data_IF_129562726488
#
_entry.id   IF_129562726488
#
_cell.length_a   1.000
_cell.length_b   1.000
_cell.length_c   1.000
_cell.angle_alpha   90.00
_cell.angle_beta   90.00
_cell.angle_gamma   90.00
#
_symmetry.space_group_name_H-M   'P 1'
#
loop_
_entity.id
_entity.type
_entity.pdbx_description
1 polymer ?
#
# COMPACT_ATOMS: atom_id res chain seq x y z
N UNK A 1 12.11 -45.41 -14.70
CA UNK A 1 10.85 -44.32 -15.20
C UNK A 1 10.26 -43.87 -14.51
N UNK A 2 10.87 -42.44 -13.71
CA UNK A 2 10.13 -42.07 -12.75
C UNK A 2 9.82 -40.83 -13.64
N UNK A 3 8.36 -40.77 -13.66
CA UNK A 3 7.10 -39.72 -14.31
C UNK A 3 7.29 -38.01 -12.85
N UNK A 4 8.13 -37.25 -13.52
CA UNK A 4 7.95 -36.32 -12.99
C UNK A 4 6.62 -35.20 -13.46
N UNK A 5 5.83 -35.47 -12.68
CA UNK A 5 4.31 -34.89 -12.89
C UNK A 5 4.71 -33.25 -12.84
N UNK A 6 4.27 -33.41 -13.59
CA UNK A 6 4.24 -31.56 -14.00
C UNK A 6 3.25 -30.93 -13.18
N UNK A 7 3.17 -30.58 -12.21
CA UNK A 7 2.11 -29.89 -11.22
C UNK A 7 1.51 -28.49 -12.15
N UNK A 8 0.20 -28.83 -12.51
CA UNK A 8 -0.45 -27.66 -13.15
C UNK A 8 -0.39 -26.14 -11.80
N UNK A 9 0.64 -25.29 -12.17
CA UNK A 9 0.25 -24.39 -11.61
C UNK A 9 -0.61 -23.68 -11.43
N UNK A 10 -1.07 -23.34 -10.27
CA UNK A 10 -2.88 -22.67 -9.99
C UNK A 10 -2.82 -21.33 -10.99
N UNK A 11 -3.72 -21.51 -11.47
CA UNK A 11 -4.15 -20.52 -12.17
C UNK A 11 -4.17 -18.86 -11.33
N UNK A 12 -4.39 -19.17 -10.11
CA UNK A 12 -4.72 -17.72 -9.40
C UNK A 12 -4.09 -18.70 -8.09
N UNK A 13 -3.04 -18.29 -7.97
CA UNK A 13 -2.58 -18.64 -6.66
C UNK A 13 -3.14 -17.69 -5.24
N UNK A 14 -2.71 -18.10 -4.44
CA UNK A 14 -3.06 -17.30 -3.35
C UNK A 14 -2.42 -15.80 -3.23
N UNK A 15 -0.69 -16.11 -3.07
CA UNK A 15 -0.28 -15.12 -3.20
C UNK A 15 0.96 -15.61 -4.32
N UNK A 16 0.99 -14.74 -5.93
CA UNK A 16 2.13 -14.37 -6.70
C UNK A 16 3.31 -14.23 -6.22
N UNK A 17 3.78 -15.65 -6.38
CA UNK A 17 5.17 -15.55 -6.59
C UNK A 17 6.17 -14.89 -7.50
N UNK A 18 7.91 -15.05 -6.97
CA UNK A 18 8.82 -14.24 -8.01
C UNK A 18 8.50 -15.25 -9.30
N UNK A 19 8.21 -16.62 -9.18
CA UNK A 19 8.85 -18.06 -10.01
C UNK A 19 7.49 -18.10 -11.10
N UNK A 20 5.97 -17.29 -10.25
CA UNK A 20 5.05 -17.14 -11.09
C UNK A 20 4.90 -16.35 -12.45
N UNK A 21 5.76 -15.31 -12.23
CA UNK A 21 6.24 -14.54 -13.14
C UNK A 21 6.97 -14.86 -14.27
N UNK A 22 6.58 -15.25 -16.00
CA UNK A 22 6.62 -15.62 -17.05
C UNK A 22 8.52 -14.72 -17.36
N UNK A 23 9.74 -15.56 -17.16
CA UNK A 23 10.83 -14.88 -17.42
C UNK A 23 10.39 -14.52 -18.76
N UNK A 24 10.41 -15.00 -20.04
CA UNK A 24 10.51 -14.53 -21.08
C UNK A 24 9.31 -13.23 -21.50
N UNK A 25 8.45 -13.01 -21.02
CA UNK A 25 7.63 -11.81 -20.59
C UNK A 25 8.36 -10.87 -20.19
N UNK A 26 9.26 -11.31 -19.44
CA UNK A 26 9.71 -10.13 -18.18
C UNK A 26 10.61 -10.09 -18.95
N UNK A 27 11.81 -10.71 -19.69
CA UNK A 27 13.05 -10.10 -20.74
C UNK A 27 12.73 -9.57 -21.58
N UNK A 28 11.50 -9.43 -22.61
CA UNK A 28 10.55 -8.77 -23.35
C UNK A 28 10.29 -7.40 -22.97
N UNK A 29 9.71 -7.14 -21.98
CA UNK A 29 9.50 -6.06 -21.09
C UNK A 29 10.80 -5.01 -20.85
N UNK A 30 12.13 -5.64 -20.54
CA UNK A 30 13.32 -5.42 -20.13
C UNK A 30 13.84 -4.43 -21.30
N UNK A 31 13.95 -5.26 -22.15
CA UNK A 31 14.50 -5.22 -23.57
C UNK A 31 13.74 -3.98 -24.32
N UNK A 32 12.67 -3.41 -24.56
CA UNK A 32 11.50 -2.88 -24.68
C UNK A 32 11.41 -1.10 -24.25
N UNK A 33 11.97 -1.43 -22.65
CA UNK A 33 11.37 -0.44 -22.18
C UNK A 33 12.45 -0.20 -20.84
N UNK A 34 14.07 -1.10 -21.47
CA UNK A 34 15.09 -0.71 -20.35
C UNK A 34 14.67 -0.83 -18.24
N UNK A 35 16.01 -1.09 -17.86
CA UNK A 35 16.03 -1.16 -16.34
C UNK A 35 16.78 -0.01 -15.81
N UNK A 36 16.42 0.48 -14.39
CA UNK A 36 15.04 -0.16 -13.33
C UNK A 36 13.52 -0.04 -14.02
N UNK A 37 12.91 -1.16 -14.25
CA UNK A 37 11.33 -1.10 -14.60
C UNK A 37 10.63 -1.74 -13.75
N UNK A 38 9.62 -1.01 -13.14
CA UNK A 38 8.28 -1.59 -12.77
C UNK A 38 7.39 -2.35 -13.47
N UNK A 39 6.72 -3.34 -13.56
CA UNK A 39 5.82 -4.16 -13.93
C UNK A 39 4.79 -4.42 -13.00
N UNK A 40 3.40 -3.88 -13.28
CA UNK A 40 2.05 -4.11 -12.54
C UNK A 40 1.27 -4.63 -12.96
N UNK A 41 0.69 -6.10 -12.78
CA UNK A 41 -0.30 -6.53 -13.85
C UNK A 41 -1.38 -6.76 -12.63
N UNK A 42 -3.00 -5.81 -13.44
CA UNK A 42 -3.70 -5.01 -13.13
C UNK A 42 -4.89 -5.90 -13.35
N UNK A 43 -4.66 -7.37 -13.73
CA UNK A 43 -5.33 -8.91 -13.58
C UNK A 43 -5.11 -9.40 -12.31
N UNK A 44 -4.36 -9.29 -11.90
CA UNK A 44 -3.66 -9.43 -10.40
C UNK A 44 -4.32 -8.86 -9.60
N UNK A 45 -4.36 -7.64 -9.55
CA UNK A 45 -4.98 -6.56 -8.95
C UNK A 45 -6.22 -6.54 -8.64
N UNK A 46 -7.01 -6.84 -9.64
CA UNK A 46 -8.67 -7.17 -9.72
C UNK A 46 -9.03 -8.49 -9.40
N UNK A 47 -8.10 -9.60 -9.28
CA UNK A 47 -8.38 -10.45 -8.81
C UNK A 47 -8.35 -10.80 -6.95
N UNK A 48 -7.33 -9.84 -6.31
CA UNK A 48 -6.86 -9.31 -5.08
C UNK A 48 -8.12 -8.78 -4.61
N UNK A 49 -8.36 -7.80 -5.65
CA UNK A 49 -10.32 -6.90 -5.39
C UNK A 49 -11.17 -8.01 -4.74
N UNK A 50 -11.34 -8.86 -5.64
CA UNK A 50 -12.25 -10.22 -5.78
C UNK A 50 -12.03 -11.15 -5.10
N UNK A 51 -11.05 -11.57 -4.04
CA UNK A 51 -10.92 -12.18 -2.69
C UNK A 51 -11.37 -11.21 -1.99
N UNK A 52 -10.85 -9.68 -1.69
CA UNK A 52 -11.52 -9.20 -0.76
C UNK A 52 -12.73 -9.04 -0.24
N UNK A 53 -13.58 -8.77 -1.73
CA UNK A 53 -15.15 -8.56 -1.26
C UNK A 53 -15.85 -9.99 -1.75
N UNK A 54 -15.28 -11.12 -1.64
CA UNK A 54 -15.96 -12.42 -1.27
C UNK A 54 -15.56 -12.69 0.35
N UNK A 55 -14.66 -12.65 0.68
CA UNK A 55 -14.33 -12.75 2.16
C UNK A 55 -15.35 -12.06 2.90
N UNK A 56 -15.26 -10.50 2.65
CA UNK A 56 -16.18 -9.55 3.67
C UNK A 56 -17.44 -8.77 2.41
N UNK A 57 -18.09 -9.92 1.90
CA UNK A 57 -19.22 -9.54 1.43
C UNK A 57 -20.19 -8.68 1.73
N UNK A 58 -20.45 -8.20 3.29
CA UNK A 58 -20.95 -7.08 3.71
C UNK A 58 -20.02 -6.02 4.27
N UNK A 59 -18.78 -5.75 4.53
CA UNK A 59 -17.97 -4.41 4.62
C UNK A 59 -18.20 -3.63 3.06
N UNK A 60 -17.77 -2.36 3.78
CA UNK A 60 -17.14 -1.12 2.94
C UNK A 60 -15.53 -1.54 2.66
N UNK A 61 -14.80 -2.15 1.40
CA UNK A 61 -13.31 -2.15 0.98
C UNK A 61 -13.23 -1.13 0.10
N UNK A 62 -12.29 -0.36 1.43
CA UNK A 62 -11.82 0.93 0.95
C UNK A 62 -10.14 0.42 0.38
N UNK A 63 -9.87 0.58 -0.61
CA UNK A 63 -8.35 0.65 -1.05
C UNK A 63 -7.17 1.40 -0.68
N UNK A 64 -6.48 1.58 0.03
CA UNK A 64 -5.69 2.49 0.80
C UNK A 64 -4.33 2.86 -0.15
N UNK A 65 -4.73 4.20 -0.96
CA UNK A 65 -4.51 4.75 -1.91
C UNK A 65 -2.72 4.77 -1.69
N UNK A 66 -2.47 5.15 -0.88
CA UNK A 66 -0.72 5.18 -0.55
C UNK A 66 0.44 3.85 -0.95
N UNK A 67 -0.59 2.90 -0.93
CA UNK A 67 0.05 1.60 -1.28
C UNK A 67 1.08 1.50 -2.97
N UNK A 68 -0.45 2.57 -3.84
CA UNK A 68 0.19 2.16 -4.82
C UNK A 68 -0.84 3.03 -5.53
N UNK A 69 -0.59 4.46 -6.11
CA UNK A 69 -1.23 5.84 -6.57
C UNK A 69 -1.42 5.87 -8.15
N UNK A 70 -0.64 4.88 -8.94
CA UNK A 70 -1.10 4.85 -10.62
C UNK A 70 -2.55 4.82 -10.97
N UNK A 71 -2.85 5.85 -11.92
CA UNK A 71 -3.72 6.18 -12.46
C UNK A 71 -4.56 4.54 -12.58
N UNK A 72 -3.61 3.60 -13.52
CA UNK A 72 -3.99 2.48 -14.36
C UNK A 72 -4.77 1.33 -13.07
N UNK A 73 -3.80 1.59 -12.19
CA UNK A 73 -4.40 0.44 -10.66
C UNK A 73 -5.19 1.45 -10.37
N UNK A 74 -5.24 2.78 -9.77
CA UNK A 74 -6.70 3.50 -9.24
C UNK A 74 -8.08 3.36 -10.62
N UNK A 75 -7.53 3.17 -11.44
CA UNK A 75 -8.89 2.52 -12.32
C UNK A 75 -9.50 0.73 -12.41
N UNK A 76 -8.63 0.52 -12.18
CA UNK A 76 -8.98 -1.16 -12.25
C UNK A 76 -8.94 -1.29 -10.87
N UNK A 77 -8.42 -1.02 -9.64
CA UNK A 77 -10.13 -0.91 -8.22
C UNK A 77 -10.98 -0.28 -7.91
N UNK A 78 -11.28 0.74 -8.38
CA UNK A 78 -12.57 1.41 -8.87
C UNK A 78 -13.44 0.64 -9.94
N UNK A 79 -12.70 -0.44 -10.90
CA UNK A 79 -13.71 -1.14 -11.52
C UNK A 79 -14.22 -2.03 -11.01
N UNK A 80 -13.34 -3.09 -9.93
CA UNK A 80 -13.33 -4.09 -9.09
C UNK A 80 -14.47 -3.61 -8.23
N UNK A 81 -15.00 -2.28 -7.92
CA UNK A 81 -16.00 -1.89 -7.12
C UNK A 81 -15.42 -1.37 -5.69
N UNK A 82 -14.11 -1.99 -5.68
CA UNK A 82 -13.58 -0.58 -3.73
C UNK A 82 -13.61 0.64 -3.82
N UNK A 83 -13.90 1.14 -2.92
CA UNK A 83 -13.49 2.89 -2.52
C UNK A 83 -11.94 3.09 -2.19
N UNK A 84 -11.86 4.39 -2.03
CA UNK A 84 -10.35 5.27 -2.16
C UNK A 84 -10.02 5.42 -0.80
N UNK A 85 -9.23 4.72 -0.07
CA UNK A 85 -8.97 5.69 1.13
C UNK A 85 -7.54 6.33 1.04
N UNK A 86 -7.67 7.75 1.41
CA UNK A 86 -6.93 9.06 0.55
C UNK A 86 -6.12 9.39 1.83
N UNK A 87 -5.06 9.64 2.29
CA UNK A 87 -4.35 10.11 3.36
C UNK A 87 -3.46 11.05 2.77
N UNK A 88 -3.49 11.97 2.18
CA UNK A 88 -3.82 13.32 1.58
C UNK A 88 -3.99 13.91 0.34
N UNK A 89 -4.07 15.47 0.48
CA UNK A 89 -4.85 15.82 -0.96
C UNK A 89 -4.73 15.46 -2.27
N UNK A 90 -3.33 15.20 -2.55
CA UNK A 90 -2.30 14.78 -3.84
C UNK A 90 -3.20 13.23 -3.87
N UNK A 91 -3.53 12.61 -3.23
CA UNK A 91 -4.23 11.18 -3.36
C UNK A 91 -5.66 11.04 -3.63
N UNK A 92 -6.23 12.25 -3.25
CA UNK A 92 -7.62 12.46 -3.54
C UNK A 92 -8.08 13.12 -4.90
N UNK A 93 -7.24 14.23 -5.05
CA UNK A 93 -6.80 14.69 -6.96
C UNK A 93 -6.65 13.52 -7.51
N UNK A 94 -5.82 12.22 -7.44
CA UNK A 94 -5.54 11.36 -8.50
C UNK A 94 -6.75 10.02 -8.29
N UNK A 95 -7.37 9.82 -7.09
CA UNK A 95 -8.74 8.94 -7.40
C UNK A 95 -9.93 9.90 -8.15
N UNK A 96 -10.18 11.01 -7.93
CA UNK A 96 -10.52 12.01 -8.80
C UNK A 96 -9.97 11.80 -10.15
N UNK A 97 -8.76 11.76 -10.18
CA UNK A 97 -9.16 12.01 -11.85
C UNK A 97 -9.10 10.24 -12.43
N UNK A 98 -8.48 9.05 -11.48
CA UNK A 98 -9.00 8.10 -12.20
C UNK A 98 -10.62 7.90 -11.92
N UNK A 99 -11.90 8.67 -11.58
CA UNK A 99 -12.93 8.43 -11.79
C UNK A 99 -13.57 7.98 -11.00
N UNK A 100 -13.32 8.21 -9.57
CA UNK A 100 -13.70 8.01 -8.48
C UNK A 100 -14.62 9.35 -8.24
N UNK A 101 -15.67 8.77 -7.63
CA UNK A 101 -16.93 10.01 -7.60
C UNK A 101 -16.73 10.27 -5.33
N UNK A 102 -17.51 11.24 -5.00
CA UNK A 102 -17.45 11.69 -3.66
C UNK A 102 -17.51 10.77 -2.54
N UNK A 103 -18.74 9.95 -3.06
CA UNK A 103 -19.56 8.86 -2.24
C UNK A 103 -18.72 7.78 -2.22
N UNK A 104 -17.45 7.21 -2.98
CA UNK A 104 -15.87 6.84 -2.77
C UNK A 104 -15.04 7.04 -2.49
N UNK A 105 -15.14 8.51 -1.93
CA UNK A 105 -13.90 8.89 -1.33
C UNK A 105 -13.71 9.19 0.13
N UNK A 106 -12.35 8.60 0.69
CA UNK A 106 -12.55 8.51 2.45
C UNK A 106 -11.42 9.48 2.18
N UNK A 107 -11.07 10.83 2.83
CA UNK A 107 -10.11 11.29 3.57
C UNK A 107 -9.54 11.39 4.83
N UNK A 108 -8.60 10.22 4.57
CA UNK A 108 -8.12 9.61 5.89
C UNK A 108 -6.35 10.15 6.36
N UNK A 109 -6.35 11.76 7.02
CA UNK A 109 -4.96 12.03 6.81
C UNK A 109 -4.84 12.22 8.25
N UNK A 110 -3.52 12.26 8.20
CA UNK A 110 -2.82 12.37 9.62
C UNK A 110 -2.32 13.40 9.82
N UNK A 111 -2.27 14.37 10.51
CA UNK A 111 -1.59 15.79 10.57
C UNK A 111 -2.20 17.03 9.36
N UNK A 112 -3.16 16.99 8.99
CA UNK A 112 -3.06 17.64 7.87
C UNK A 112 -2.78 18.65 7.59
N UNK A 113 -1.56 19.59 6.39
CA UNK A 113 -1.61 20.49 6.16
C UNK A 113 -2.91 21.48 6.38
N UNK A 114 -2.27 23.10 6.73
CA UNK A 114 -3.40 23.98 5.87
C UNK A 114 -4.30 23.71 4.34
N UNK A 115 -2.77 23.85 3.68
CA UNK A 115 -3.46 23.83 2.16
C UNK A 115 -4.35 22.50 1.37
N UNK A 116 -3.79 21.06 2.19
CA UNK A 116 -4.45 20.08 2.28
C UNK A 116 -5.91 19.96 3.09
N UNK A 117 -5.90 21.01 3.70
CA UNK A 117 -7.73 20.71 4.57
C UNK A 117 -8.11 22.34 3.41
N UNK A 118 -7.40 22.89 3.05
CA UNK A 118 -8.31 23.75 1.99
C UNK A 118 -8.75 22.75 0.67
N UNK A 119 -7.87 22.41 0.12
CA UNK A 119 -8.14 21.79 -1.17
C UNK A 119 -9.32 20.55 -1.08
N UNK A 120 -9.40 19.93 -0.04
CA UNK A 120 -10.24 18.60 0.40
C UNK A 120 -11.83 19.53 0.79
N UNK A 121 -11.69 20.36 1.58
CA UNK A 121 -13.45 21.38 1.77
C UNK A 121 -13.66 21.50 0.59
N UNK A 122 -12.74 22.37 -0.64
CA UNK A 122 -13.43 22.97 -1.80
C UNK A 122 -13.47 21.87 -2.67
N UNK A 123 -13.31 20.63 -3.00
CA UNK A 123 -13.79 19.02 -3.30
C UNK A 123 -14.99 18.75 -2.56
N UNK A 124 -15.27 18.89 -1.68
CA UNK A 124 -16.60 18.20 -0.37
C UNK A 124 -17.84 19.42 -0.33
N UNK A 125 -17.53 20.79 -1.56
CA UNK A 125 -18.20 21.44 -2.32
C UNK A 125 -19.11 20.96 -3.08
N UNK A 126 -18.05 20.43 -3.94
CA UNK A 126 -18.10 19.90 -5.31
C UNK A 126 -18.96 18.14 -5.30
N UNK A 127 -18.80 17.58 -4.06
CA UNK A 127 -18.95 16.14 -3.96
C UNK A 127 -18.91 15.91 -2.66
N UNK A 128 -19.78 16.68 -2.09
CA UNK A 128 -20.80 16.21 -0.52
C UNK A 128 -21.03 14.68 -0.14
N UNK A 129 -20.89 13.94 -1.05
CA UNK A 129 -20.66 12.71 -0.41
C UNK A 129 -19.50 12.53 0.27
N UNK A 130 -18.18 12.64 -0.31
CA UNK A 130 -16.93 13.20 0.35
C UNK A 130 -16.53 12.47 1.92
N UNK A 131 -16.26 12.04 2.59
CA UNK A 131 -16.00 11.58 4.08
C UNK A 131 -14.53 12.52 4.35
N UNK A 132 -14.35 13.20 5.22
CA UNK A 132 -13.13 13.60 5.95
C UNK A 132 -13.22 13.28 7.53
N UNK A 133 -12.10 12.44 7.71
CA UNK A 133 -11.85 11.51 8.94
C UNK A 133 -10.59 13.01 9.69
N UNK A 134 -11.38 13.05 11.13
CA UNK A 134 -10.04 13.83 11.62
C UNK A 134 -9.89 13.28 12.68
N UNK A 135 -8.82 13.04 13.27
CA UNK A 135 -7.69 12.05 14.09
C UNK A 135 -7.30 13.20 15.34
N UNK A 136 -8.09 14.21 15.80
CA UNK A 136 -7.51 15.91 16.39
C UNK A 136 -8.63 16.29 16.63
N UNK A 137 -8.50 16.90 17.82
CA UNK A 137 -10.01 18.05 17.96
C UNK A 137 -9.67 19.37 17.12
N UNK A 138 -8.49 19.58 17.69
CA UNK A 138 -7.83 20.89 17.07
C UNK A 138 -8.02 20.86 14.98
N UNK A 139 -8.16 19.78 14.70
CA UNK A 139 -8.09 19.30 13.17
C UNK A 139 -9.93 19.83 12.61
N UNK A 140 -10.72 19.23 13.68
CA UNK A 140 -12.36 19.37 14.22
C UNK A 140 -12.17 21.03 13.71
N UNK A 141 -11.76 21.81 14.59
CA UNK A 141 -11.47 23.13 14.86
C UNK A 141 -11.14 23.99 13.59
N UNK A 142 -10.49 23.27 13.18
CA UNK A 142 -9.42 23.72 11.97
C UNK A 142 -10.49 23.59 10.65
N UNK A 143 -11.49 22.82 10.37
CA UNK A 143 -12.77 21.93 9.67
C UNK A 143 -13.86 23.26 9.68
N UNK A 144 -14.48 23.60 11.19
CA UNK A 144 -14.96 24.64 11.15
C UNK A 144 -15.03 26.03 10.54
N UNK A 145 -13.65 26.37 10.88
CA UNK A 145 -12.99 27.35 10.52
C UNK A 145 -13.02 27.82 8.97
N UNK A 146 -12.74 26.60 8.02
CA UNK A 146 -13.55 26.77 6.67
C UNK A 146 -14.79 26.77 6.72
N UNK A 147 -15.30 26.44 7.67
CA UNK A 147 -17.01 26.72 7.35
C UNK A 147 -17.32 25.47 7.08
N UNK A 148 -16.93 23.67 6.84
CA UNK A 148 -16.95 22.83 6.92
C UNK A 148 -17.76 22.50 8.30
N UNK A 149 -18.56 21.55 7.35
CA UNK A 149 -20.00 21.13 8.20
C UNK A 149 -20.30 19.47 7.75
N UNK A 150 -19.65 19.28 6.56
CA UNK A 150 -20.19 18.05 6.22
C UNK A 150 -19.65 16.71 6.90
N UNK A 151 -19.99 15.47 5.72
CA UNK A 151 -19.93 14.42 6.27
C UNK A 151 -18.47 14.28 6.97
N UNK A 152 -18.43 13.78 8.18
CA UNK A 152 -16.87 13.47 8.87
C UNK A 152 -17.38 12.23 9.46
N UNK A 153 -15.70 11.47 9.59
CA UNK A 153 -15.57 10.45 10.35
C UNK A 153 -14.46 10.78 11.39
N UNK A 154 -14.89 9.82 12.58
CA UNK A 154 -13.73 10.63 13.92
C UNK A 154 -12.71 9.02 14.07
N UNK A 155 -11.13 9.71 13.86
CA UNK A 155 -10.16 8.88 13.51
C UNK A 155 -9.99 8.78 15.91
N UNK A 156 -10.13 7.06 16.03
CA UNK A 156 -9.77 6.68 17.08
C UNK A 156 -8.30 6.20 17.39
N UNK A 157 -7.39 6.74 18.64
CA UNK A 157 -6.58 5.48 19.07
C UNK A 157 -7.16 4.36 19.73
N UNK A 158 -6.98 3.46 19.62
CA UNK A 158 -7.50 2.26 20.59
C UNK A 158 -6.33 1.67 21.70
N UNK A 159 -5.64 2.29 21.70
CA UNK A 159 -4.20 1.88 22.38
C UNK A 159 -3.65 0.72 21.96
N UNK A 160 -4.20 0.20 20.98
CA UNK A 160 -3.87 -1.11 20.61
C UNK A 160 -2.74 -1.35 18.94
N UNK A 161 -1.69 -1.85 18.89
CA UNK A 161 -0.92 -1.61 17.48
C UNK A 161 -0.42 -3.24 17.20
N UNK A 162 -0.14 -2.96 15.41
CA UNK A 162 0.35 -4.12 15.65
C UNK A 162 0.97 -3.19 14.46
N UNK A 163 1.91 -4.60 13.94
CA UNK A 163 2.99 -4.30 12.92
C UNK A 163 4.55 -5.06 12.71
N UNK A 164 5.17 -5.03 11.82
CA UNK A 164 6.06 -6.21 11.41
C UNK A 164 7.06 -5.27 12.03
N UNK A 165 7.51 -3.88 11.92
CA UNK A 165 8.05 -2.86 12.47
C UNK A 165 7.71 -1.76 13.47
N UNK A 166 8.25 -1.44 14.12
CA UNK A 166 8.15 -0.39 15.03
C UNK A 166 7.89 0.92 14.42
N UNK A 167 8.50 1.60 13.54
CA UNK A 167 8.21 2.84 12.40
C UNK A 167 6.66 2.38 11.65
N UNK A 168 5.57 1.41 11.83
CA UNK A 168 4.95 1.17 10.89
C UNK A 168 3.17 1.17 11.98
N UNK A 169 3.64 0.67 13.04
CA UNK A 169 2.52 0.46 14.32
C UNK A 169 2.03 1.89 14.57
N UNK A 170 0.81 1.67 14.38
CA UNK A 170 0.25 3.52 14.25
C UNK A 170 -1.01 3.48 15.26
N UNK A 171 -1.61 2.65 16.02
CA UNK A 171 -2.84 1.65 16.30
C UNK A 171 -2.46 2.60 18.49
N UNK A 172 -1.33 2.06 18.38
CA UNK A 172 -1.02 2.66 20.14
C UNK A 172 0.21 4.26 19.84
N UNK A 173 0.39 4.49 18.66
CA UNK A 173 1.16 5.32 19.10
C UNK A 173 0.60 7.12 18.80
N UNK A 174 0.88 7.87 19.77
CA UNK A 174 0.49 9.00 20.63
C UNK A 174 -0.29 9.62 19.08
N UNK A 175 0.41 10.01 18.22
CA UNK A 175 0.62 10.42 16.58
C UNK A 175 -1.08 10.69 16.05
N UNK A 176 -1.60 9.31 16.18
CA UNK A 176 -2.64 8.96 15.79
C UNK A 176 -3.56 8.80 16.64
N UNK A 177 -4.53 9.81 16.33
CA UNK A 177 -6.40 9.53 16.59
C UNK A 177 -6.98 10.33 17.87
N UNK A 178 -7.81 10.03 18.33
CA UNK A 178 -8.48 10.82 19.39
C UNK A 178 -8.43 9.70 20.32
N UNK A 179 -7.53 9.58 21.84
CA UNK A 179 -7.89 8.42 22.67
C UNK A 179 -8.78 8.08 23.17
N UNK A 180 -8.98 6.41 23.25
CA UNK A 180 -10.39 6.10 23.22
C UNK A 180 -11.25 6.56 24.86
N UNK A 181 -10.30 6.37 25.86
CA UNK A 181 -10.89 7.45 26.75
C UNK A 181 -11.86 8.41 26.52
N UNK A 182 -11.58 9.61 25.04
CA UNK A 182 -11.96 10.02 25.16
C UNK A 182 -13.03 10.37 23.90
N UNK A 183 -13.23 9.56 23.32
CA UNK A 183 -13.61 8.94 21.84
C UNK A 183 -14.83 9.34 21.63
N UNK A 184 -15.69 8.87 22.69
CA UNK A 184 -17.32 9.02 22.96
C UNK A 184 -17.87 10.53 22.94
N UNK A 185 -17.04 11.00 23.91
CA UNK A 185 -17.38 12.27 24.47
C UNK A 185 -16.98 13.48 23.23
N UNK A 186 -15.75 13.07 22.80
CA UNK A 186 -15.38 13.97 21.25
C UNK A 186 -16.12 13.44 19.79
N UNK A 187 -16.98 13.10 19.82
CA UNK A 187 -17.60 12.21 18.99
C UNK A 187 -18.78 12.57 18.94
N UNK A 188 -19.52 13.01 20.25
CA UNK A 188 -20.68 13.71 20.36
C UNK A 188 -20.64 15.22 20.16
N UNK A 189 -19.28 15.80 20.48
CA UNK A 189 -19.22 16.96 20.22
C UNK A 189 -19.03 17.84 19.02
N UNK A 190 -18.46 16.48 18.51
CA UNK A 190 -18.07 16.29 16.80
C UNK A 190 -19.77 16.63 16.14
N UNK A 191 -20.81 15.73 16.23
CA UNK A 191 -21.96 15.37 16.15
C UNK A 191 -22.78 16.86 16.22
N UNK A 192 -22.71 17.54 16.86
CA UNK A 192 -22.72 18.82 17.02
C UNK A 192 -22.62 19.70 16.23
N UNK A 193 -21.56 19.55 15.35
CA UNK A 193 -20.72 20.59 14.52
C UNK A 193 -20.62 20.20 13.21
N UNK A 194 -20.54 19.12 12.86
CA UNK A 194 -20.60 18.18 11.36
C UNK A 194 -21.79 17.08 11.57
N UNK A 195 -21.78 16.37 10.15
CA UNK A 195 -22.74 15.57 9.73
C UNK A 195 -21.54 13.98 10.05
N UNK A 196 -21.42 13.49 11.51
CA UNK A 196 -20.90 12.72 11.90
C UNK A 196 -21.70 11.08 11.51
N UNK A 197 -20.88 10.87 10.34
CA UNK A 197 -21.08 9.70 9.95
C UNK A 197 -20.45 7.99 10.34
N UNK A 198 -19.42 7.82 11.11
CA UNK A 198 -18.48 7.27 10.96
C UNK A 198 -17.46 6.99 11.98
N UNK A 199 -16.80 6.29 12.80
CA UNK A 199 -15.50 6.07 13.49
C UNK A 199 -14.60 4.87 12.90
N UNK A 200 -13.27 5.50 13.21
CA UNK A 200 -12.09 4.88 12.28
C UNK A 200 -11.20 4.56 13.29
N UNK A 201 -10.50 3.46 13.65
CA UNK A 201 -9.22 2.72 13.37
C UNK A 201 -8.30 2.19 13.04
N UNK A 202 -6.85 2.50 13.15
CA UNK A 202 -6.14 1.61 11.98
C UNK A 202 -5.17 1.01 12.81
N UNK A 203 -4.83 -0.30 13.15
CA UNK A 203 -3.51 -0.68 13.89
C UNK A 203 -2.06 -0.46 13.62
N UNK A 204 -2.18 -0.62 12.39
CA UNK A 204 -0.63 -0.94 11.73
C UNK A 204 -0.60 -1.51 10.55
N UNK A 205 0.64 -1.29 9.94
CA UNK A 205 0.44 -2.75 8.69
C UNK A 205 1.45 -4.58 8.97
N UNK A 206 0.85 -5.26 8.74
CA UNK A 206 0.81 -6.65 9.09
C UNK A 206 0.26 -7.30 9.71
N UNK A 207 -1.23 -7.24 9.34
CA UNK A 207 -2.09 -8.41 9.87
C UNK A 207 -1.44 -9.72 9.49
N UNK A 208 -0.82 -10.39 10.01
CA UNK A 208 -0.20 -12.26 10.15
C UNK A 208 -0.66 -12.79 11.17
N UNK A 209 -0.58 -14.28 11.36
CA UNK A 209 -1.24 -15.16 11.92
C UNK A 209 -1.12 -14.93 14.01
N UNK A 210 0.33 -14.07 13.66
CA UNK A 210 1.36 -13.39 14.61
C UNK A 210 0.57 -13.04 15.77
N UNK A 211 -0.05 -11.79 14.74
CA UNK A 211 -0.81 -10.17 15.07
C UNK A 211 -2.56 -10.47 14.92
N UNK A 212 -3.00 -11.85 14.97
CA UNK A 212 -4.07 -11.95 14.88
C UNK A 212 -5.02 -11.40 15.73
N UNK A 213 -4.54 -11.50 17.06
CA UNK A 213 -5.06 -11.11 18.37
C UNK A 213 -4.67 -9.59 18.87
N UNK A 214 -4.47 -8.99 18.05
CA UNK A 214 -4.21 -7.36 18.22
C UNK A 214 -5.29 -6.76 17.05
N UNK A 215 -5.20 -7.72 16.42
CA UNK A 215 -6.46 -7.10 15.26
C UNK A 215 -7.77 -6.92 15.99
N UNK A 216 -7.59 -8.20 16.52
CA UNK A 216 -9.75 -8.85 17.32
C UNK A 216 -9.53 -7.67 18.48
N UNK A 217 -8.58 -7.37 19.27
CA UNK A 217 -9.10 -6.57 20.19
C UNK A 217 -9.24 -4.90 19.84
N UNK A 218 -8.33 -4.53 18.33
CA UNK A 218 -8.64 -3.23 18.07
C UNK A 218 -9.92 -3.60 17.95
N UNK A 219 -10.75 -4.48 17.13
CA UNK A 219 -12.02 -4.32 16.07
C UNK A 219 -12.83 -4.83 17.40
N UNK A 220 -12.89 -5.30 18.31
CA UNK A 220 -13.88 -5.47 19.58
C UNK A 220 -13.52 -4.23 20.40
N UNK A 221 -12.58 -3.13 20.48
CA UNK A 221 -12.73 -2.25 21.32
C UNK A 221 -13.33 -0.94 20.36
N UNK A 222 -13.40 -1.22 18.84
CA UNK A 222 -14.47 -0.27 18.44
C UNK A 222 -15.61 -0.73 17.96
N UNK A 223 -16.01 -1.92 17.78
CA UNK A 223 -17.65 -2.48 17.83
C UNK A 223 -18.30 -1.82 19.53
N UNK A 224 -17.60 -1.60 20.33
CA UNK A 224 -18.03 -1.26 21.60
C UNK A 224 -18.32 -0.26 21.75
N UNK A 225 -17.32 0.80 21.17
CA UNK A 225 -17.74 2.25 21.35
C UNK A 225 -18.89 2.51 20.21
N UNK A 226 -19.05 1.91 19.42
CA UNK A 226 -19.92 2.06 18.43
C UNK A 226 -20.95 1.48 18.70
N UNK A 227 -21.17 0.42 19.80
CA UNK A 227 -22.69 0.26 20.66
C UNK A 227 -22.80 1.40 21.33
N UNK A 228 -21.81 1.72 22.55
CA UNK A 228 -21.93 2.75 23.13
C UNK A 228 -22.49 4.32 22.15
N UNK A 229 -22.42 4.64 21.18
CA UNK A 229 -22.25 5.47 20.74
C UNK A 229 -23.83 6.10 20.28
N UNK A 230 -24.17 4.82 19.74
CA UNK A 230 -25.18 4.24 19.18
C UNK A 230 -26.94 4.00 19.80
N UNK A 231 -26.51 3.44 21.40
CA UNK A 231 -27.10 3.09 22.32
C UNK A 231 -28.51 3.82 22.55
N UNK A 232 -29.86 3.71 22.37
CA UNK A 232 -31.27 4.46 22.36
C UNK A 232 -31.54 4.04 23.98
N UNK A 233 -31.02 3.15 24.61
CA UNK A 233 -31.02 3.29 26.70
C UNK A 233 -30.04 4.15 26.96
N UNK A 234 -29.01 4.65 26.44
CA UNK A 234 -28.16 5.50 27.36
C UNK A 234 -28.62 6.16 27.90
N UNK A 235 -28.81 6.78 29.26
CA UNK A 235 -29.35 7.55 30.39
C UNK A 235 -28.68 9.35 30.21
N UNK A 236 -28.22 9.32 29.71
CA UNK A 236 -27.45 10.67 29.47
C UNK A 236 -27.64 11.38 28.04
N UNK A 237 -27.53 10.76 27.01
CA UNK A 237 -26.81 11.19 25.53
C UNK A 237 -27.96 10.66 24.61
N UNK A 238 -28.52 11.36 23.51
CA UNK A 238 -29.17 10.87 22.38
C UNK A 238 -28.17 10.13 21.89
N UNK A 239 -29.02 8.75 20.82
CA UNK A 239 -27.77 7.73 20.18
C UNK A 239 -27.76 8.80 18.91
N UNK A 240 -26.42 8.28 18.58
CA UNK A 240 -25.62 8.86 17.32
C UNK A 240 -26.30 7.96 16.27
N UNK A 241 -26.51 9.01 14.76
CA UNK A 241 -26.58 8.11 13.16
C UNK A 241 -25.51 7.92 12.55
N UNK A 242 -24.97 6.97 13.20
CA UNK A 242 -23.54 6.86 12.96
C UNK A 242 -23.99 5.85 10.94
N UNK A 243 -23.12 5.60 10.45
CA UNK A 243 -23.23 4.38 9.19
C UNK A 243 -22.73 3.82 9.57
N UNK A 244 -21.27 3.78 9.94
CA UNK A 244 -20.24 2.56 9.55
C UNK A 244 -19.26 3.04 10.50
N UNK A 245 -18.71 1.79 10.75
CA UNK A 245 -17.22 1.37 12.25
C UNK A 245 -16.09 0.41 10.70
N UNK A 246 -15.06 1.50 11.08
CA UNK A 246 -14.39 1.55 10.16
C UNK A 246 -12.51 1.01 10.97
N UNK A 247 -12.17 -0.27 10.52
CA UNK A 247 -11.32 -1.16 11.43
C UNK A 247 -9.92 -0.99 11.07
N UNK A 248 -9.82 -0.27 9.38
CA UNK A 248 -8.93 -0.07 8.80
C UNK A 248 -8.17 -1.01 8.09
N UNK A 249 -6.94 -0.63 7.84
CA UNK A 249 -6.27 -2.17 7.13
C UNK A 249 -4.93 -2.88 7.62
N UNK A 250 -4.06 -3.28 7.03
CA UNK A 250 -3.19 -4.21 7.73
C UNK A 250 -2.88 -5.56 7.31
N UNK A 251 -3.83 -5.77 6.10
CA UNK A 251 -3.96 -7.17 5.75
C UNK A 251 -2.32 -7.57 4.29
N UNK A 252 -1.69 -8.45 5.55
CA UNK A 252 -0.19 -8.92 5.22
C UNK A 252 -0.18 -9.48 4.02
N UNK A 253 0.96 -9.47 3.42
CA UNK A 253 1.64 -10.19 2.01
C UNK A 253 2.97 -11.15 2.61
N UNK A 254 2.82 -12.20 2.45
CA UNK A 254 4.09 -13.04 2.91
C UNK A 254 5.22 -12.75 2.06
N UNK A 255 6.18 -11.92 2.07
CA UNK A 255 7.39 -11.65 1.67
C UNK A 255 8.04 -12.92 1.50
N UNK A 256 8.08 -13.89 2.33
CA UNK A 256 9.14 -14.77 2.02
C UNK A 256 8.81 -15.62 1.68
N UNK A 257 9.17 -16.87 1.17
CA UNK A 257 8.70 -18.11 0.24
C UNK A 257 7.83 -19.29 1.08
N UNK A 258 8.96 -19.36 2.14
CA UNK A 258 8.06 -20.23 2.93
C UNK A 258 6.86 -19.72 3.95
N UNK A 259 6.80 -18.61 3.84
CA UNK A 259 5.77 -18.02 4.48
C UNK A 259 4.41 -18.28 4.17
N UNK A 260 3.40 -18.55 4.71
CA UNK A 260 1.72 -19.06 4.65
C UNK A 260 1.56 -17.79 4.50
N UNK A 261 0.64 -17.75 3.09
CA UNK A 261 -0.61 -16.78 2.59
C UNK A 261 -1.40 -16.59 4.04
N UNK A 262 -1.92 -14.88 3.68
CA UNK A 262 -3.40 -14.72 4.27
C UNK A 262 -4.39 -15.46 4.41
N UNK A 263 -4.68 -16.10 5.36
CA UNK A 263 -5.85 -16.57 5.77
C UNK A 263 -7.43 -15.89 5.63
N UNK A 264 -7.08 -14.81 4.38
CA UNK A 264 -8.12 -14.00 4.70
C UNK A 264 -9.94 -14.69 5.02
N UNK A 265 -10.29 -15.53 4.63
CA UNK A 265 -11.48 -16.26 5.30
C UNK A 265 -11.27 -16.08 7.13
N UNK A 266 -10.87 -16.63 7.53
CA UNK A 266 -10.45 -16.39 9.27
C UNK A 266 -10.23 -14.55 9.33
N UNK A 267 -9.66 -14.35 9.24
CA UNK A 267 -9.14 -13.21 9.54
C UNK A 267 -10.76 -12.28 8.90
N UNK A 268 -11.54 -12.65 8.33
CA UNK A 268 -12.85 -11.66 8.06
C UNK A 268 -13.68 -12.55 9.38
N UNK A 269 -14.06 -13.60 9.50
CA UNK A 269 -14.43 -14.50 10.52
C UNK A 269 -14.40 -13.80 11.64
N UNK A 270 -12.57 -13.91 11.76
CA UNK A 270 -12.43 -12.79 13.14
C UNK A 270 -12.74 -11.61 13.39
N UNK A 271 -12.54 -10.60 12.27
CA UNK A 271 -13.08 -9.28 12.11
C UNK A 271 -14.74 -9.21 12.48
N UNK A 272 -16.08 -9.96 11.72
CA UNK A 272 -17.26 -10.40 12.52
C UNK A 272 -17.27 -10.37 13.55
N UNK A 273 -16.80 -11.83 14.28
CA UNK A 273 -17.00 -11.92 15.70
C UNK A 273 -16.38 -11.26 16.75
N UNK A 274 -14.88 -10.34 16.29
CA UNK A 274 -14.83 -9.61 17.55
C UNK A 274 -15.53 -7.96 17.29
N UNK A 275 -16.33 -7.41 16.07
CA UNK A 275 -16.76 -6.26 16.00
C UNK A 275 -18.25 -6.60 16.83
N UNK A 276 -18.70 -7.56 17.10
CA UNK A 276 -20.04 -7.84 17.16
C UNK A 276 -21.13 -7.48 16.48
N UNK A 277 -22.40 -6.96 17.14
CA UNK A 277 -23.36 -6.93 16.56
C UNK A 277 -23.08 -5.06 16.85
N UNK A 278 -23.54 -4.56 15.52
CA UNK A 278 -23.25 -3.05 14.96
C UNK A 278 -24.41 -2.52 14.41
N UNK A 279 -25.83 -3.24 15.07
CA UNK A 279 -26.84 -2.61 15.41
C UNK A 279 -27.29 -1.98 14.08
N UNK A 280 -26.87 -2.82 12.46
CA UNK A 280 -27.51 -1.72 10.89
C UNK A 280 -26.29 -1.22 10.56
N UNK A 281 -24.86 -0.60 11.58
CA UNK A 281 -23.94 0.07 10.93
C UNK A 281 -23.13 -0.94 9.73
N UNK A 282 -22.48 -0.09 8.76
CA UNK A 282 -21.84 -0.88 8.21
C UNK A 282 -20.42 -1.43 8.89
N UNK A 283 -19.73 -2.20 8.36
CA UNK A 283 -18.11 -2.62 8.58
C UNK A 283 -17.65 -1.98 7.84
N UNK A 284 -16.56 -1.28 7.70
CA UNK A 284 -15.50 -0.93 6.99
C UNK A 284 -13.97 -1.30 6.98
N UNK A 285 -13.49 -1.35 5.83
CA UNK A 285 -12.08 -2.09 6.47
C UNK A 285 -10.93 -1.16 4.49
N UNK A 286 -9.91 -1.19 5.49
CA UNK A 286 -8.87 -0.53 4.41
C UNK A 286 -7.64 -1.29 3.74
N UNK A 287 -7.69 -2.58 3.06
CA UNK A 287 -6.76 -3.10 2.54
C UNK A 287 -5.69 -1.98 1.75
N UNK A 288 -4.73 -1.93 1.69
CA UNK A 288 -3.31 -1.42 0.95
C UNK A 288 -2.77 -2.85 0.23
N UNK A 289 -1.58 -2.84 0.94
CA UNK A 289 -1.03 -3.81 1.05
C UNK A 289 -1.09 -5.49 -0.37
N UNK A 290 -1.85 -5.82 0.51
CA UNK A 290 -2.80 -6.88 -0.10
C UNK A 290 -3.34 -7.09 -1.66
N UNK A 291 -4.00 -5.80 -1.98
CA UNK A 291 -4.48 -5.51 -3.39
C UNK A 291 -3.17 -5.85 -4.38
N UNK A 292 -2.29 -5.08 -3.79
CA UNK A 292 -1.10 -4.78 -5.03
C UNK A 292 0.00 -5.16 -4.82
N UNK A 293 0.51 -5.46 -3.36
CA UNK A 293 2.41 -5.90 -3.52
C UNK A 293 2.38 -7.32 -3.91
N UNK A 294 1.78 -8.80 -4.23
CA UNK A 294 2.18 -9.49 -5.35
C UNK A 294 1.60 -8.93 -6.42
N UNK A 295 1.31 -8.04 -7.33
CA UNK A 295 0.82 -8.02 -8.19
C UNK A 295 2.09 -7.16 -9.39
N UNK A 296 3.55 -6.83 -8.82
CA UNK A 296 4.24 -6.43 -9.00
C UNK A 296 5.89 -6.66 -8.71
N UNK A 297 6.57 -6.18 -9.38
CA UNK A 297 7.79 -6.46 -9.90
C UNK A 297 8.82 -5.38 -10.29
N UNK A 298 9.96 -5.41 -9.68
CA UNK A 298 10.93 -4.41 -9.92
C UNK A 298 12.00 -5.43 -11.16
N UNK A 299 12.30 -4.71 -12.07
CA UNK A 299 13.30 -5.83 -12.83
C UNK A 299 14.70 -4.77 -13.11
N UNK A 300 15.49 -5.49 -12.57
CA UNK A 300 16.60 -4.67 -12.56
C UNK A 300 18.37 -5.43 -13.41
N UNK A 301 19.04 -4.74 -13.73
CA UNK A 301 20.30 -5.29 -14.76
C UNK A 301 21.63 -5.12 -13.94
N UNK A 302 21.83 -6.59 -13.88
CA UNK A 302 23.52 -5.99 -13.07
C UNK A 302 24.83 -5.76 -13.95
N UNK A 303 25.37 -4.68 -13.53
CA UNK A 303 26.22 -4.26 -14.13
C UNK A 303 27.97 -4.55 -13.35
N UNK A 304 27.58 -4.92 -12.10
CA UNK A 304 28.99 -5.54 -11.61
C UNK A 304 28.87 -6.57 -10.86
N UNK A 305 30.13 -7.38 -11.03
CA UNK A 305 29.95 -8.63 -10.58
C UNK A 305 31.48 -8.48 -9.34
N UNK A 306 31.51 -8.24 -8.54
CA UNK A 306 32.77 -8.02 -7.68
C UNK A 306 32.93 -8.90 -6.68
N UNK A 307 33.95 -9.98 -7.01
CA UNK A 307 34.55 -10.78 -5.90
C UNK A 307 34.97 -9.86 -4.64
N UNK A 308 34.69 -10.38 -3.09
CA UNK A 308 35.30 -9.77 -2.17
C UNK A 308 35.91 -11.17 -1.22
N UNK A 309 36.77 -10.85 -0.10
CA UNK A 309 37.17 -11.85 0.73
C UNK A 309 35.54 -11.92 1.60
N UNK A 310 35.25 -13.08 0.87
CA UNK A 310 33.97 -14.00 2.22
C UNK A 310 32.46 -13.96 1.68
N UNK A 311 32.35 -12.65 0.48
CA UNK A 311 31.23 -12.64 -0.31
C UNK A 311 31.64 -12.23 -1.71
N UNK A 312 30.27 -12.39 -2.71
CA UNK A 312 30.35 -11.73 -3.48
C UNK A 312 29.49 -10.31 -3.81
N UNK A 313 29.88 -9.42 -4.36
CA UNK A 313 28.80 -8.09 -4.30
C UNK A 313 28.63 -7.94 -5.81
N UNK A 314 27.29 -8.03 -5.94
CA UNK A 314 26.53 -8.01 -7.11
C UNK A 314 25.83 -6.34 -7.36
N UNK A 315 26.72 -5.58 -7.66
CA UNK A 315 25.87 -4.62 -8.16
C UNK A 315 24.87 -3.99 -9.51
N UNK A 316 24.00 -3.65 -9.18
CA UNK A 316 22.39 -3.25 -9.99
C UNK A 316 22.34 -1.84 -10.45
N UNK A 317 21.54 -1.91 -11.55
CA UNK A 317 20.96 -0.38 -11.85
C UNK A 317 20.20 0.35 -11.02
N UNK A 318 18.77 -0.40 -10.23
CA UNK A 318 18.28 -0.26 -9.46
C UNK A 318 18.64 0.20 -8.14
N UNK A 319 18.15 1.21 -7.05
CA UNK A 319 18.85 1.25 -5.74
C UNK A 319 17.60 1.53 -4.66
N UNK A 320 17.92 2.15 -3.77
CA UNK A 320 17.07 2.91 -2.82
C UNK A 320 16.18 3.83 -3.59
N UNK A 321 16.70 4.41 -4.27
CA UNK A 321 15.78 5.36 -4.47
C UNK A 321 14.36 4.97 -5.88
N UNK A 322 14.90 3.54 -6.16
CA UNK A 322 13.78 2.79 -6.94
C UNK A 322 13.05 2.09 -5.99
N UNK A 323 13.22 1.08 -5.03
CA UNK A 323 13.06 0.36 -4.33
C UNK A 323 13.32 1.01 -2.61
N UNK A 324 12.93 2.06 -2.05
CA UNK A 324 13.74 2.00 -0.50
C UNK A 324 13.42 1.13 0.42
N UNK A 325 12.08 0.44 0.92
CA UNK A 325 12.20 -0.83 1.98
C UNK A 325 12.92 -1.31 2.37
N UNK A 326 13.86 -1.94 1.76
CA UNK A 326 14.92 -2.73 1.84
C UNK A 326 15.99 -1.98 2.88
N UNK A 327 16.22 -0.44 2.49
CA UNK A 327 17.22 0.16 2.93
C UNK A 327 16.29 1.00 4.75
N UNK A 328 15.19 1.17 4.32
CA UNK A 328 14.72 2.06 5.33
C UNK A 328 13.47 0.90 6.59
N UNK A 329 13.59 -0.12 5.71
CA UNK A 329 12.42 -1.08 7.04
C UNK A 329 13.35 -2.27 7.28
N UNK A 330 14.52 -2.38 6.53
CA UNK A 330 15.56 -4.01 6.50
C UNK A 330 13.80 -4.86 5.66
N UNK A 331 13.03 -4.33 4.51
CA UNK A 331 12.44 -5.34 4.33
C UNK A 331 12.83 -6.46 3.14
N UNK A 332 12.57 -7.58 3.60
CA UNK A 332 12.67 -8.60 2.53
C UNK A 332 11.80 -9.08 1.26
N UNK A 333 12.63 -8.79 0.39
CA UNK A 333 11.61 -8.97 -0.96
C UNK A 333 12.44 -10.42 -1.39
N UNK A 334 11.97 -11.21 -2.37
CA UNK A 334 12.21 -12.37 -2.82
C UNK A 334 13.21 -11.81 -4.13
N UNK A 335 14.67 -12.57 -4.47
CA UNK A 335 15.20 -11.89 -5.61
C UNK A 335 15.25 -13.18 -6.65
N UNK A 336 15.12 -12.99 -7.36
CA UNK A 336 15.17 -14.09 -9.09
C UNK A 336 15.78 -13.91 -10.14
N UNK A 337 16.96 -14.45 -10.45
CA UNK A 337 17.97 -14.36 -11.51
C UNK A 337 17.09 -14.81 -12.53
N UNK A 338 16.80 -14.05 -13.85
CA UNK A 338 16.07 -14.72 -14.68
C UNK A 338 17.90 -15.04 -15.97
N UNK A 339 18.56 -14.63 -15.48
CA UNK A 339 19.93 -15.01 -16.72
C UNK A 339 20.25 -13.40 -17.77
N UNK A 340 20.72 -13.98 -18.79
CA UNK A 340 20.72 -12.96 -19.90
C UNK A 340 19.94 -13.26 -21.01
N UNK A 341 19.69 -12.11 -21.97
CA UNK A 341 18.60 -11.83 -22.87
C UNK A 341 18.60 -13.03 -23.91
N UNK A 342 19.88 -13.20 -24.18
CA UNK A 342 20.35 -13.72 -25.93
C UNK A 342 20.51 -15.11 -25.51
N UNK A 343 20.13 -16.42 -24.82
CA UNK A 343 20.11 -17.88 -25.01
C UNK A 343 21.64 -18.11 -24.18
N UNK A 344 21.66 -17.17 -23.39
CA UNK A 344 23.55 -17.65 -22.76
C UNK A 344 22.58 -18.56 -21.65
N UNK A 345 23.03 -19.89 -21.06
CA UNK A 345 22.50 -20.83 -19.93
C UNK A 345 21.87 -20.32 -19.30
N UNK A 346 20.69 -20.67 -19.51
CA UNK A 346 20.04 -20.23 -18.09
C UNK A 346 20.21 -20.28 -16.96
N UNK A 347 19.54 -19.56 -15.55
CA UNK A 347 20.21 -19.57 -14.55
C UNK A 347 20.11 -21.06 -13.52
N UNK A 348 19.40 -21.86 -14.34
CA UNK A 348 19.30 -23.27 -14.25
C UNK A 348 20.48 -24.46 -14.09
N UNK A 349 21.48 -23.86 -14.84
CA UNK A 349 22.61 -24.42 -15.04
C UNK A 349 23.59 -23.66 -14.14
N UNK A 350 23.27 -22.89 -13.41
CA UNK A 350 24.05 -21.96 -12.54
C UNK A 350 24.08 -22.61 -11.29
N UNK A 351 25.41 -22.54 -10.32
CA UNK A 351 24.80 -22.73 -9.05
C UNK A 351 24.05 -21.69 -8.21
N UNK A 352 23.98 -21.86 -6.85
CA UNK A 352 23.03 -20.64 -5.89
C UNK A 352 24.65 -20.10 -4.69
N UNK A 353 25.16 -19.21 -4.80
CA UNK A 353 25.76 -18.59 -4.20
C UNK A 353 25.45 -17.38 -3.32
N UNK A 354 25.90 -17.53 -1.99
CA UNK A 354 25.75 -16.22 -1.51
C UNK A 354 25.94 -15.12 -1.85
N UNK A 355 25.11 -14.12 -1.92
CA UNK A 355 25.93 -12.58 -2.87
C UNK A 355 25.04 -11.36 -1.78
N UNK A 356 25.50 -9.92 -1.93
CA UNK A 356 24.93 -8.73 -1.79
C UNK A 356 24.40 -8.29 -3.11
N UNK A 357 23.38 -7.62 -2.84
CA UNK A 357 22.49 -7.10 -3.84
C UNK A 357 22.35 -5.47 -3.60
N UNK A 358 23.69 -4.86 -4.51
CA UNK A 358 23.64 -3.43 -4.09
C UNK A 358 23.43 -2.26 -5.11
N UNK A 359 22.51 -1.64 -5.03
CA UNK A 359 22.25 -0.13 -6.22
C UNK A 359 23.71 0.57 -5.97
N UNK A 360 23.27 1.46 -6.62
CA UNK A 360 24.25 2.68 -7.58
C UNK A 360 24.19 3.91 -6.72
N UNK A 361 23.81 3.91 -5.66
CA UNK A 361 23.87 5.08 -4.31
C UNK A 361 24.91 5.04 -3.68
N UNK A 362 25.74 6.15 -3.20
CA UNK A 362 26.48 6.04 -1.81
C UNK A 362 26.69 6.15 -0.82
N UNK A 363 25.33 5.31 -0.49
CA UNK A 363 25.17 4.95 0.66
C UNK A 363 25.09 3.50 0.68
N UNK A 364 25.80 3.64 2.67
CA UNK A 364 26.09 1.87 2.68
C UNK A 364 24.80 1.10 2.69
N UNK A 365 23.51 1.70 3.17
CA UNK A 365 22.20 1.16 3.09
C UNK A 365 21.64 0.71 1.12
N UNK A 366 22.57 0.96 1.00
CA UNK A 366 22.04 1.01 -0.76
C UNK A 366 21.82 -0.45 -1.02
N UNK A 367 21.55 -1.22 -0.34
CA UNK A 367 21.33 -2.81 -0.42
C UNK A 367 19.75 -3.59 -0.67
N UNK A 368 19.93 -4.21 -1.16
CA UNK A 368 18.63 -4.72 -1.45
C UNK A 368 18.23 -6.47 -0.81
N UNK A 369 19.71 -6.84 -0.53
CA UNK A 369 20.01 -8.03 0.40
C UNK A 369 21.41 -8.34 0.72
N UNK A 370 22.22 -8.77 2.01
CA UNK A 370 23.04 -9.39 2.00
C UNK A 370 23.30 -10.81 2.37
N UNK A 371 24.13 -11.64 2.05
CA UNK A 371 24.48 -13.00 1.98
C UNK A 371 23.57 -13.48 1.72
N UNK A 372 22.75 -13.44 1.07
CA UNK A 372 21.46 -14.19 0.20
C UNK A 372 22.13 -15.06 -0.80
N UNK A 373 21.52 -16.42 -0.82
CA UNK A 373 21.43 -17.23 -1.62
C UNK A 373 20.51 -17.16 -3.08
N UNK A 374 21.39 -16.79 -3.69
CA UNK A 374 20.60 -16.86 -4.98
C UNK A 374 21.29 -17.71 -6.58
N UNK A 375 20.88 -17.89 -7.39
CA UNK A 375 21.34 -17.97 -8.36
C UNK A 375 22.66 -17.30 -9.07
N UNK A 376 23.40 -17.77 -9.36
CA UNK A 376 25.00 -17.29 -9.10
C UNK A 376 24.91 -15.77 -10.90
N UNK A 377 24.73 -14.60 -10.45
CA UNK A 377 24.62 -13.56 -11.24
C UNK A 377 25.89 -13.41 -11.76
N UNK A 378 25.61 -13.14 -13.67
CA UNK A 378 26.75 -12.23 -14.15
C UNK A 378 26.10 -11.48 -14.65
N UNK A 379 27.52 -10.56 -14.99
CA UNK A 379 27.33 -8.98 -15.80
C UNK A 379 26.22 -9.67 -16.71
N UNK A 380 24.80 -8.33 -17.21
CA UNK A 380 24.40 -8.53 -17.89
C UNK A 380 22.75 -9.13 -17.73
N UNK A 381 22.81 -10.36 -16.63
CA UNK A 381 21.75 -10.81 -15.60
C UNK A 381 20.82 -9.73 -15.49
N UNK A 382 19.38 -10.48 -15.83
CA UNK A 382 18.25 -9.36 -15.32
C UNK A 382 17.59 -10.52 -13.83
N UNK A 383 17.69 -9.32 -13.00
CA UNK A 383 16.87 -9.69 -11.85
C UNK A 383 15.98 -9.10 -11.76
N UNK A 384 15.07 -10.15 -11.18
CA UNK A 384 13.43 -9.74 -10.52
C UNK A 384 13.12 -9.51 -8.79
N UNK A 385 12.89 -8.38 -8.68
CA UNK A 385 12.37 -8.07 -7.30
C UNK A 385 11.35 -8.18 -7.30
N UNK A 386 11.04 -9.49 -6.42
CA UNK A 386 9.29 -9.59 -6.16
C UNK A 386 8.87 -8.63 -5.05
N UNK A 387 7.05 -8.77 -5.61
CA UNK A 387 6.49 -8.34 -4.56
C UNK A 387 6.86 -6.88 -3.97
N UNK A 388 6.73 -6.35 -5.35
CA UNK A 388 7.38 -4.96 -5.23
C UNK A 388 6.47 -3.38 -5.84
N UNK A 389 4.66 -4.59 -5.60
CA UNK A 389 3.77 -3.25 -6.29
C UNK A 389 2.96 -2.58 -4.88
N UNK A 390 3.74 -2.90 -3.48
CA UNK A 390 3.10 -1.90 -2.76
C UNK A 390 4.41 -1.18 -2.28
N UNK A 391 3.94 0.22 -2.09
CA UNK A 391 5.20 1.16 -1.41
C UNK A 391 6.55 0.98 -2.25
N UNK A 392 6.61 0.13 -3.42
CA UNK A 392 7.47 0.46 -4.40
C UNK A 392 7.63 1.77 -5.08
N UNK A 393 7.42 1.62 -6.20
CA UNK A 393 7.00 3.57 -7.26
C UNK A 393 6.96 4.38 -6.18
N UNK A 394 6.25 4.26 -4.97
CA UNK A 394 5.37 5.30 -4.56
C UNK A 394 6.55 6.17 -3.58
N UNK A 395 7.46 5.07 -2.81
CA UNK A 395 8.64 5.76 -2.28
C UNK A 395 9.99 6.16 -3.22
N UNK A 396 9.97 5.95 -4.38
CA UNK A 396 10.72 6.09 -5.09
C UNK A 396 10.96 7.79 -5.29
N UNK A 397 12.62 8.29 -5.29
CA UNK A 397 12.72 9.62 -4.77
C UNK A 397 14.25 9.56 -6.07
N UNK A 398 14.61 11.00 -6.12
CA UNK A 398 15.49 11.02 -6.59
C UNK A 398 16.92 11.90 -5.84
N UNK A 399 17.10 11.26 -4.76
CA UNK A 399 18.43 11.09 -4.20
C UNK A 399 19.45 11.02 -4.87
N UNK A 400 20.74 11.24 -5.16
CA UNK A 400 21.43 11.88 -6.06
C UNK A 400 21.59 12.14 -7.44
N UNK A 401 20.39 12.79 -7.37
CA UNK A 401 19.42 13.00 -9.01
C UNK A 401 19.16 12.13 -9.81
N UNK A 402 19.14 10.99 -9.82
CA UNK A 402 18.85 9.90 -10.06
C UNK A 402 17.31 9.71 -10.62
N UNK A 403 16.83 9.99 -11.83
CA UNK A 403 15.48 9.55 -12.72
C UNK A 403 14.74 8.57 -12.01
N UNK A 404 13.37 8.70 -11.63
CA UNK A 404 12.21 7.91 -11.34
C UNK A 404 12.42 6.90 -12.70
N UNK A 405 12.51 5.31 -12.48
CA UNK A 405 11.89 4.14 -13.12
C UNK A 405 10.56 4.49 -14.08
N UNK A 406 10.54 3.93 -15.04
CA UNK A 406 9.51 3.38 -15.75
C UNK A 406 8.26 2.47 -14.85
N UNK A 407 7.18 2.83 -15.30
CA UNK A 407 6.35 1.59 -14.96
C UNK A 407 5.09 1.09 -15.87
N UNK A 408 5.29 -0.30 -16.72
CA UNK A 408 4.40 -0.71 -17.57
C UNK A 408 3.02 -1.80 -16.50
N UNK A 409 2.16 -1.36 -16.90
CA UNK A 409 1.13 -2.25 -16.74
C UNK A 409 0.79 -3.47 -17.47
N UNK A 410 0.90 -4.53 -17.00
CA UNK A 410 0.06 -5.12 -17.88
C UNK A 410 -1.31 -5.80 -17.34
N UNK A 411 -2.18 -6.14 -18.48
CA UNK A 411 -3.57 -6.18 -18.56
C UNK A 411 -4.10 -7.16 -19.99
N UNK A 412 -4.98 -7.99 -19.34
CA UNK A 412 -5.33 -9.06 -20.59
C UNK A 412 -4.00 -9.23 -21.70
N UNK A 413 -2.91 -9.67 -20.96
CA UNK A 413 -2.29 -9.83 -21.64
C UNK A 413 -0.92 -9.04 -22.61
N UNK A 414 -2.00 -7.31 -22.20
CA UNK A 414 -1.43 -6.20 -23.02
C UNK A 414 -0.46 -5.65 -22.27
N UNK A 415 0.55 -5.03 -22.68
CA UNK A 415 2.11 -4.30 -21.88
C UNK A 415 1.60 -2.70 -22.30
N UNK A 416 1.44 -1.71 -20.99
CA UNK A 416 1.07 -0.67 -21.35
C UNK A 416 2.17 0.27 -20.57
N UNK A 417 2.82 1.46 -20.98
CA UNK A 417 3.40 2.10 -20.22
C UNK A 417 2.36 3.05 -19.78
N UNK A 418 2.33 3.16 -18.17
CA UNK A 418 1.25 4.46 -17.37
C UNK A 418 2.46 5.14 -16.77
N UNK A 419 3.60 5.10 -16.47
CA UNK A 419 4.63 6.04 -16.10
C UNK A 419 5.25 5.78 -16.91
N UNK A 420 5.73 6.84 -17.97
CA UNK A 420 7.50 7.04 -18.44
C UNK A 420 8.07 7.31 -17.35
N UNK A 421 9.74 6.77 -17.96
CA UNK A 421 11.12 7.06 -17.00
C UNK A 421 10.98 8.53 -17.01
N UNK A 422 11.49 8.99 -16.00
CA UNK A 422 11.80 10.67 -15.60
C UNK A 422 13.49 10.80 -16.53
N UNK A 423 13.57 11.82 -17.64
CA UNK A 423 14.59 12.43 -17.77
C UNK A 423 15.30 13.31 -16.92
N UNK A 424 16.30 14.04 -17.32
CA UNK A 424 17.07 14.70 -16.79
C UNK A 424 16.36 15.85 -17.05
N UNK A 425 15.72 16.21 -17.48
CA UNK A 425 14.94 17.77 -17.65
C UNK A 425 13.82 17.45 -16.56
N UNK A 426 13.15 16.49 -16.42
CA UNK A 426 12.56 16.51 -15.18
C UNK A 426 12.71 16.53 -13.93
N UNK A 427 14.30 16.49 -13.22
CA UNK A 427 14.57 16.65 -12.18
C UNK A 427 14.66 17.88 -11.95
N UNK A 428 15.01 18.64 -13.05
CA UNK A 428 15.08 20.53 -12.95
C UNK A 428 13.82 21.29 -13.07
N UNK A 429 12.41 20.37 -13.49
CA UNK A 429 11.43 21.14 -14.11
C UNK A 429 10.43 21.77 -13.37
N UNK A 430 11.02 21.78 -12.03
CA UNK A 430 10.51 22.70 -10.83
C UNK A 430 11.35 23.91 -10.51
N UNK A 431 13.05 23.69 -10.67
CA UNK A 431 13.51 25.24 -10.83
C UNK A 431 13.44 26.55 -11.96
N UNK A 432 13.42 27.59 -10.66
CA UNK A 432 13.37 28.67 -11.90
C UNK A 432 15.01 28.80 -12.32
N UNK A 433 14.67 30.03 -13.58
CA UNK A 433 15.69 30.25 -14.21
C UNK A 433 16.45 31.90 -13.33
N UNK A 434 17.36 31.92 -12.98
CA UNK A 434 17.79 32.71 -12.20
C UNK A 434 17.43 34.13 -12.95
N UNK A 435 17.34 33.90 -13.64
CA UNK A 435 16.97 35.46 -14.60
C UNK A 435 15.69 35.73 -13.89
N UNK A 436 14.60 35.13 -13.21
CA UNK A 436 13.57 35.32 -12.97
C UNK A 436 13.07 36.03 -11.59
N UNK A 437 14.33 35.31 -11.44
CA UNK A 437 14.17 36.16 -9.86
C UNK A 437 14.05 36.98 -9.23
N UNK A 438 14.26 38.78 -10.05
CA UNK A 438 14.68 39.64 -9.25
C UNK A 438 14.36 40.87 -10.39
N UNK A 439 13.16 40.85 -10.54
CA UNK A 439 11.97 42.03 -11.37
C UNK A 439 10.54 42.30 -10.73
#
# INVERSE_FOLDING_TARGET
>A
MTTIEGGETDANPAVRRTDDWDAGRLHELAAEHDTPLYVQDLDRVRENCDRLLAAFPDADVRYAVKAHTGRATLEAVREAGLDAECASAGEVDRALAAGFDGGRLHYTAVNPPARDLDYVVDVAEREPDLTITAGAVDTLDRLAERGYDGRLCLRVNPGVGAGHHEKVRTGAAPKFGVPYDRAARVAREAAGRFDLVGIHAHAGSGIDPDQLDSHRELVSRMGELARELTDPGAPTDAPLDLEYVDVGGGFGVPYREDAEPLDLPAVAEATRDAVGDLRGLALAIEPGRYVVADAGVLLTRVNTVKPTPGETVVGVDAGMTDLLRPAMYDAYHPIRNLGGADGEPTPADREETPVTVAGPICETGDTFCTNRAITRPARGDLLAVGIAGAYGYEMANQYNSRPRPAEVALADGEATVVRRRERLADLTRVERESAEVDR
#
